data_IF_049926014908
#
_entry.id   IF_049926014908
#
_cell.length_a   1.000
_cell.length_b   1.000
_cell.length_c   1.000
_cell.angle_alpha   90.00
_cell.angle_beta   90.00
_cell.angle_gamma   90.00
#
_symmetry.space_group_name_H-M   'P 1'
#
loop_
_entity.id
_entity.type
_entity.pdbx_description
1 polymer ?
#
# COMPACT_ATOMS: atom_id res chain seq x y z
N UNK A 1 -8.40 -16.38 29.20
CA UNK A 1 -7.66 -15.86 27.81
C UNK A 1 -7.74 -17.13 26.65
N UNK A 2 -8.71 -17.85 26.48
CA UNK A 2 -8.21 -18.93 25.97
C UNK A 2 -9.69 -18.89 24.92
N UNK A 3 -10.93 -18.39 25.67
CA UNK A 3 -12.23 -18.26 24.89
C UNK A 3 -12.26 -17.39 23.51
N UNK A 4 -11.49 -16.44 23.65
CA UNK A 4 -11.21 -15.03 22.55
C UNK A 4 -10.43 -15.12 21.54
N UNK A 5 -9.49 -16.53 21.29
CA UNK A 5 -9.01 -16.57 20.35
C UNK A 5 -10.01 -17.75 19.39
N UNK A 6 -10.81 -18.67 20.38
CA UNK A 6 -11.60 -19.65 19.48
C UNK A 6 -12.63 -18.91 19.04
N UNK A 7 -13.31 -18.05 19.11
CA UNK A 7 -14.30 -17.41 18.62
C UNK A 7 -13.53 -16.56 17.19
N UNK A 8 -11.99 -15.84 17.27
CA UNK A 8 -11.59 -15.30 16.38
C UNK A 8 -11.24 -16.15 15.03
N UNK A 9 -11.17 -17.65 15.34
CA UNK A 9 -10.86 -18.95 14.64
C UNK A 9 -12.24 -18.91 13.87
N UNK A 10 -13.40 -19.42 14.72
CA UNK A 10 -14.31 -19.60 13.75
C UNK A 10 -14.75 -18.20 12.66
N UNK A 11 -14.62 -16.67 13.93
CA UNK A 11 -14.84 -15.48 11.93
C UNK A 11 -14.02 -15.75 11.28
N UNK A 12 -12.60 -15.74 11.48
CA UNK A 12 -11.51 -15.98 10.25
C UNK A 12 -12.34 -16.97 8.99
N UNK A 13 -12.60 -18.16 9.36
CA UNK A 13 -12.99 -19.34 8.69
C UNK A 13 -14.23 -18.93 8.42
N UNK A 14 -15.33 -18.41 8.87
CA UNK A 14 -16.51 -17.62 8.43
C UNK A 14 -16.20 -16.68 7.31
N UNK A 15 -15.50 -15.91 7.36
CA UNK A 15 -15.51 -15.03 6.28
C UNK A 15 -14.51 -15.39 5.47
N UNK A 16 -13.49 -15.81 5.74
CA UNK A 16 -12.96 -16.81 4.66
C UNK A 16 -13.49 -17.56 3.52
N UNK A 17 -14.68 -18.60 4.19
CA UNK A 17 -16.00 -19.06 3.71
C UNK A 17 -16.55 -18.41 3.00
N UNK A 18 -17.42 -16.93 3.24
CA UNK A 18 -18.00 -15.99 2.80
C UNK A 18 -17.32 -15.34 1.73
N UNK A 19 -16.18 -15.11 1.78
CA UNK A 19 -14.99 -14.42 0.53
C UNK A 19 -15.17 -15.29 -0.54
N UNK A 20 -14.92 -16.52 -0.72
CA UNK A 20 -14.99 -17.74 -1.25
C UNK A 20 -15.99 -18.39 -2.04
N UNK A 21 -17.34 -18.20 -1.02
CA UNK A 21 -18.70 -18.66 -1.88
C UNK A 21 -18.85 -16.77 -2.44
N UNK A 22 -18.70 -16.03 -2.61
CA UNK A 22 -19.14 -15.09 -3.38
C UNK A 22 -18.01 -14.66 -4.73
N UNK A 23 -16.67 -15.13 -4.25
CA UNK A 23 -15.80 -15.38 -5.44
C UNK A 23 -16.33 -16.68 -6.80
N UNK A 24 -16.96 -17.46 -6.33
CA UNK A 24 -17.57 -18.22 -7.10
C UNK A 24 -18.84 -17.65 -7.99
N UNK A 25 -19.69 -16.76 -6.96
CA UNK A 25 -20.80 -16.63 -7.09
C UNK A 25 -20.50 -15.66 -8.63
N UNK A 26 -19.57 -14.72 -8.56
CA UNK A 26 -18.87 -13.75 -9.57
C UNK A 26 -18.12 -14.51 -10.27
N UNK A 27 -17.43 -15.49 -10.33
CA UNK A 27 -17.24 -16.84 -11.60
C UNK A 27 -18.53 -17.30 -12.35
N UNK A 28 -18.97 -17.44 -11.58
CA UNK A 28 -20.26 -18.19 -12.26
C UNK A 28 -21.43 -16.93 -12.85
N UNK A 29 -21.20 -15.83 -12.32
CA UNK A 29 -22.07 -14.65 -13.05
C UNK A 29 -21.43 -13.91 -14.54
N UNK A 30 -19.88 -14.30 -14.14
CA UNK A 30 -18.96 -13.85 -15.63
C UNK A 30 -19.43 -14.92 -16.47
N UNK A 31 -19.36 -16.01 -15.85
CA UNK A 31 -19.33 -17.41 -16.78
C UNK A 31 -21.11 -17.44 -17.55
N UNK A 32 -21.98 -17.12 -17.13
CA UNK A 32 -23.48 -16.98 -17.32
C UNK A 32 -23.25 -15.86 -18.58
N UNK A 33 -22.52 -14.55 -18.16
CA UNK A 33 -22.68 -13.23 -19.15
C UNK A 33 -22.18 -13.35 -20.10
N UNK A 34 -21.06 -14.38 -20.45
CA UNK A 34 -20.53 -14.91 -21.73
C UNK A 34 -21.54 -15.95 -22.21
N UNK A 35 -22.43 -16.59 -21.39
CA UNK A 35 -23.02 -17.88 -22.29
C UNK A 35 -24.39 -17.31 -22.34
N UNK A 36 -24.80 -16.46 -22.08
CA UNK A 36 -25.92 -15.74 -22.25
C UNK A 36 -26.36 -14.59 -23.55
N UNK A 37 -26.10 -15.29 -24.69
CA UNK A 37 -27.03 -14.92 -25.66
C UNK A 37 -28.40 -14.82 -25.37
N UNK A 38 -28.50 -13.33 -24.74
CA UNK A 38 -30.01 -13.22 -24.37
C UNK A 38 -30.84 -12.98 -25.92
N UNK A 39 -31.53 -13.94 -26.11
CA UNK A 39 -32.85 -14.06 -27.33
C UNK A 39 -33.70 -12.89 -26.03
N UNK A 40 -33.35 -12.07 -25.94
CA UNK A 40 -34.25 -10.78 -25.42
C UNK A 40 -35.32 -9.47 -26.14
N UNK A 41 -35.56 -10.64 -27.61
CA UNK A 41 -35.98 -10.14 -28.12
C UNK A 41 -37.44 -10.87 -28.39
N UNK A 42 -38.44 -10.88 -26.65
CA UNK A 42 -39.64 -11.69 -26.93
C UNK A 42 -40.53 -10.79 -25.82
N UNK A 43 -40.50 -9.50 -25.91
CA UNK A 43 -41.35 -8.52 -25.52
C UNK A 43 -42.39 -7.74 -26.64
N UNK A 44 -43.24 -8.71 -26.51
CA UNK A 44 -44.24 -8.18 -27.99
C UNK A 44 -45.40 -7.46 -27.91
N UNK A 45 -45.67 -6.84 -28.84
CA UNK A 45 -47.09 -6.05 -29.08
C UNK A 45 -47.04 -4.41 -28.91
N UNK A 46 -47.04 -3.56 -30.32
CA UNK A 46 -48.36 -3.92 -31.03
C UNK A 46 -49.39 -3.72 -30.76
N UNK A 47 -49.37 -2.38 -31.59
CA UNK A 47 -50.94 -1.43 -30.81
C UNK A 47 -50.71 0.00 -31.42
N UNK A 48 -51.56 0.59 -32.40
CA UNK A 48 -51.62 1.65 -33.15
C UNK A 48 -53.09 2.42 -31.86
N UNK A 49 -52.13 3.39 -31.59
CA UNK A 49 -52.81 5.08 -31.57
C UNK A 49 -52.06 6.00 -31.85
N UNK A 50 -51.43 6.94 -32.44
CA UNK A 50 -50.60 7.97 -32.91
C UNK A 50 -51.97 9.07 -32.37
N UNK A 51 -52.36 9.28 -30.94
CA UNK A 51 -53.40 9.92 -30.58
C UNK A 51 -52.76 11.57 -31.39
N UNK A 52 -53.45 12.01 -32.55
CA UNK A 52 -53.21 13.33 -32.86
C UNK A 52 -53.20 14.31 -31.87
N UNK A 53 -52.98 14.49 -30.77
CA UNK A 53 -53.24 15.73 -29.63
C UNK A 53 -52.23 17.02 -30.67
N UNK A 54 -53.53 18.01 -30.26
CA UNK A 54 -52.93 19.86 -30.76
C UNK A 54 -52.15 19.62 -30.10
N UNK A 55 -50.94 20.50 -30.53
CA UNK A 55 -49.25 20.98 -29.09
C UNK A 55 -49.78 22.60 -29.21
N UNK A 56 -50.31 22.30 -27.72
CA UNK A 56 -50.98 23.97 -27.73
C UNK A 56 -49.27 24.71 -27.12
N UNK A 57 -49.17 25.80 -27.99
CA UNK A 57 -48.00 26.21 -27.81
C UNK A 57 -47.40 27.35 -26.02
N UNK A 58 -48.54 26.94 -24.82
CA UNK A 58 -48.20 27.17 -23.57
C UNK A 58 -47.47 25.58 -23.40
N UNK A 59 -47.80 24.83 -24.06
CA UNK A 59 -47.20 23.18 -23.20
C UNK A 59 -45.90 23.03 -23.60
N UNK A 60 -45.59 23.96 -25.03
CA UNK A 60 -43.71 23.62 -25.41
C UNK A 60 -43.01 24.31 -24.53
N UNK A 61 -43.15 25.67 -24.33
CA UNK A 61 -42.86 26.65 -22.97
C UNK A 61 -42.67 26.09 -21.70
N UNK A 62 -43.18 25.32 -21.11
CA UNK A 62 -43.19 24.67 -20.21
C UNK A 62 -42.20 23.40 -20.08
N UNK A 63 -42.06 22.96 -21.58
CA UNK A 63 -41.52 21.75 -21.86
C UNK A 63 -40.03 22.01 -21.97
N UNK A 64 -39.89 23.32 -22.29
CA UNK A 64 -38.29 23.79 -22.84
C UNK A 64 -37.98 24.33 -21.17
N UNK A 65 -39.05 24.81 -20.52
CA UNK A 65 -37.61 25.33 -19.05
C UNK A 65 -37.49 24.07 -18.27
N UNK A 66 -38.46 23.27 -18.02
CA UNK A 66 -38.08 21.96 -17.50
C UNK A 66 -36.73 21.22 -17.99
N UNK A 67 -36.73 21.47 -19.35
CA UNK A 67 -35.21 20.62 -20.00
C UNK A 67 -34.50 21.67 -19.43
N UNK A 68 -34.44 22.78 -19.60
CA UNK A 68 -33.32 24.00 -19.11
C UNK A 68 -33.34 23.76 -17.80
N UNK A 69 -34.13 23.23 -16.68
CA UNK A 69 -33.90 23.63 -15.30
C UNK A 69 -33.06 22.12 -15.42
N UNK A 70 -33.91 20.92 -16.15
CA UNK A 70 -32.88 19.62 -15.81
C UNK A 70 -31.38 19.85 -16.02
N UNK A 71 -31.11 20.38 -17.20
CA UNK A 71 -29.79 20.18 -17.64
C UNK A 71 -28.81 21.09 -16.60
N UNK A 72 -29.42 22.49 -16.42
CA UNK A 72 -28.85 23.49 -15.25
C UNK A 72 -28.48 22.27 -13.56
N UNK A 73 -29.49 21.44 -13.93
CA UNK A 73 -29.08 20.62 -12.39
C UNK A 73 -27.97 19.69 -12.33
N UNK A 74 -28.40 18.81 -14.22
CA UNK A 74 -27.51 18.16 -14.15
C UNK A 74 -25.94 18.82 -14.36
N UNK A 75 -26.02 19.44 -14.68
CA UNK A 75 -24.67 20.18 -14.97
C UNK A 75 -24.23 20.50 -13.71
N UNK A 76 -24.67 21.12 -12.79
CA UNK A 76 -24.65 21.44 -11.30
C UNK A 76 -23.79 19.76 -10.48
N UNK A 77 -25.19 18.75 -10.45
CA UNK A 77 -24.43 17.69 -10.41
C UNK A 77 -23.27 17.21 -10.84
N UNK A 78 -22.89 17.42 -12.11
CA UNK A 78 -21.68 17.02 -13.15
C UNK A 78 -20.65 17.50 -12.11
N UNK A 79 -19.96 18.93 -11.99
CA UNK A 79 -19.53 19.79 -11.14
C UNK A 79 -19.26 19.10 -10.28
N UNK A 80 -20.50 19.07 -9.36
CA UNK A 80 -20.42 18.09 -8.21
C UNK A 80 -19.26 17.44 -7.76
N UNK A 81 -19.49 16.38 -8.95
CA UNK A 81 -19.11 15.08 -8.77
C UNK A 81 -17.48 15.94 -9.07
N UNK A 82 -17.47 15.93 -10.40
CA UNK A 82 -15.69 16.68 -10.97
C UNK A 82 -15.10 17.14 -9.91
N UNK A 83 -15.95 18.54 -9.05
CA UNK A 83 -15.07 18.88 -7.73
C UNK A 83 -14.81 17.59 -6.48
N UNK A 84 -15.50 16.56 -6.69
CA UNK A 84 -15.34 15.19 -5.25
C UNK A 84 -13.91 14.61 -6.23
N UNK A 85 -13.92 14.20 -7.57
CA UNK A 85 -13.32 13.30 -8.63
C UNK A 85 -11.83 14.02 -7.98
N UNK A 86 -11.95 15.38 -9.21
CA UNK A 86 -10.66 16.39 -8.36
C UNK A 86 -10.03 16.27 -7.02
N UNK A 87 -10.60 16.51 -5.97
CA UNK A 87 -10.50 16.42 -4.26
C UNK A 87 -9.63 14.95 -4.01
N UNK A 88 -10.52 14.07 -4.58
CA UNK A 88 -9.82 12.74 -4.47
C UNK A 88 -8.25 12.66 -5.05
N UNK A 89 -8.74 13.11 -6.15
CA UNK A 89 -7.29 12.87 -7.04
C UNK A 89 -5.76 13.76 -5.97
N UNK A 90 -6.39 15.15 -5.45
CA UNK A 90 -5.69 15.92 -5.16
C UNK A 90 -4.86 14.92 -3.96
N UNK A 91 -5.58 14.99 -3.19
CA UNK A 91 -5.79 14.32 -1.80
C UNK A 91 -4.97 12.99 -1.79
N UNK A 92 -5.09 12.09 -2.46
CA UNK A 92 -4.03 11.19 -3.16
C UNK A 92 -2.48 11.50 -3.85
N UNK A 93 -2.57 12.72 -4.67
CA UNK A 93 -0.83 13.20 -4.67
C UNK A 93 -0.18 14.32 -3.63
N UNK A 94 -1.25 14.12 -2.83
CA UNK A 94 -0.45 14.63 -1.40
C UNK A 94 -0.03 13.47 -0.55
N UNK A 95 -0.83 12.65 -0.26
CA UNK A 95 -0.29 11.02 0.38
C UNK A 95 0.67 10.79 -0.38
N UNK A 96 0.74 10.40 -1.70
CA UNK A 96 2.12 10.03 -2.39
C UNK A 96 3.57 10.76 -2.41
N UNK A 97 3.04 12.15 -2.26
CA UNK A 97 4.05 12.81 -2.49
C UNK A 97 4.27 12.74 -0.63
N UNK A 98 3.65 12.55 0.17
CA UNK A 98 4.02 12.80 2.04
C UNK A 98 4.83 11.41 1.64
N UNK A 99 4.42 10.31 1.13
CA UNK A 99 5.17 9.06 1.46
C UNK A 99 6.49 8.73 1.23
N UNK A 100 6.45 9.64 -0.10
CA UNK A 100 7.66 9.76 -0.84
C UNK A 100 8.85 10.26 0.30
N UNK A 101 8.79 11.65 0.58
CA UNK A 101 9.18 12.27 1.75
C UNK A 101 9.59 11.49 2.91
N UNK A 102 8.86 10.93 3.62
CA UNK A 102 8.86 9.98 4.35
C UNK A 102 9.68 8.67 4.48
N UNK A 103 9.60 8.13 3.05
CA UNK A 103 11.04 7.35 2.82
C UNK A 103 12.22 7.93 2.25
N UNK A 104 12.13 8.78 1.99
CA UNK A 104 13.38 9.39 1.81
C UNK A 104 13.88 10.14 2.84
N UNK A 105 13.60 10.77 3.96
CA UNK A 105 13.94 10.30 5.43
C UNK A 105 14.31 9.25 5.87
N UNK A 106 13.29 8.37 5.76
CA UNK A 106 14.04 6.73 6.11
C UNK A 106 15.33 6.21 5.84
N UNK A 107 15.70 6.35 4.44
CA UNK A 107 16.50 6.25 3.71
C UNK A 107 17.76 7.09 3.98
N UNK A 108 17.68 8.53 4.54
CA UNK A 108 18.91 9.10 5.40
C UNK A 108 18.84 8.65 6.51
N UNK A 109 17.61 8.47 7.38
CA UNK A 109 18.44 7.77 9.20
C UNK A 109 18.98 7.19 8.60
N UNK A 110 18.43 5.58 7.72
CA UNK A 110 19.06 4.63 7.58
C UNK A 110 20.85 4.61 7.47
N UNK A 111 20.52 5.74 6.12
CA UNK A 111 22.35 5.65 5.78
C UNK A 111 23.12 6.28 6.94
N UNK A 112 22.76 7.24 7.57
CA UNK A 112 23.33 8.02 8.92
C UNK A 112 23.40 6.69 10.02
N UNK A 113 22.57 5.81 10.52
CA UNK A 113 23.24 4.63 11.39
C UNK A 113 23.68 3.63 10.41
N UNK A 114 23.96 3.68 9.49
CA UNK A 114 24.63 2.88 8.68
C UNK A 114 26.36 3.68 9.25
N UNK A 115 26.64 4.33 8.16
CA UNK A 115 27.90 5.02 8.66
C UNK A 115 28.46 5.12 9.75
N UNK A 116 27.58 5.57 11.02
CA UNK A 116 28.12 5.32 12.26
C UNK A 116 28.04 4.29 12.91
N UNK A 117 27.95 3.50 12.28
CA UNK A 117 27.75 1.75 12.85
C UNK A 117 29.31 1.38 11.91
N UNK A 118 29.65 1.41 10.98
CA UNK A 118 30.30 1.49 9.87
C UNK A 118 32.14 2.06 10.92
N UNK A 119 31.62 3.72 11.59
CA UNK A 119 32.48 4.17 11.95
C UNK A 119 33.48 3.88 13.63
N UNK A 120 31.89 3.31 14.28
CA UNK A 120 32.12 2.40 15.41
C UNK A 120 32.77 0.92 15.09
N UNK A 121 32.45 0.65 13.92
CA UNK A 121 33.44 -0.78 13.74
C UNK A 121 34.47 -0.60 13.59
N UNK A 122 35.33 0.88 12.60
CA UNK A 122 36.24 1.11 12.33
C UNK A 122 36.91 1.14 13.79
N UNK A 123 36.54 1.93 14.29
CA UNK A 123 37.32 2.50 16.14
C UNK A 123 37.20 1.06 16.42
N UNK A 124 36.71 0.48 16.59
CA UNK A 124 36.68 -0.86 17.49
C UNK A 124 37.99 -1.99 16.54
N UNK A 125 37.64 -1.90 15.40
CA UNK A 125 39.04 -2.63 15.07
C UNK A 125 40.06 -2.16 15.15
N UNK A 126 40.94 -0.95 15.14
CA UNK A 126 41.82 0.10 15.32
C UNK A 126 41.97 -0.12 16.75
N UNK A 127 41.25 0.07 18.01
CA UNK A 127 41.76 -0.46 18.94
C UNK A 127 41.81 -1.59 19.02
N UNK A 128 41.28 -2.96 18.89
CA UNK A 128 41.56 -4.17 18.64
C UNK A 128 43.32 -4.84 18.53
N UNK A 129 43.18 -3.97 17.17
CA UNK A 129 44.54 -3.99 16.23
C UNK A 129 45.82 -3.20 17.41
N UNK A 130 45.82 -2.30 17.98
CA UNK A 130 46.53 -1.66 19.18
C UNK A 130 46.43 -2.71 20.19
N UNK A 131 45.31 -3.24 20.70
CA UNK A 131 45.50 -4.12 21.32
C UNK A 131 46.79 -5.41 21.78
N UNK A 132 46.36 -6.11 20.62
CA UNK A 132 46.93 -7.01 19.51
C UNK A 132 48.45 -6.88 19.52
N UNK A 133 48.83 -5.61 18.94
CA UNK A 133 50.28 -4.81 19.08
C UNK A 133 50.57 -4.95 20.39
N UNK A 134 50.29 -4.43 21.55
CA UNK A 134 50.53 -4.37 22.85
C UNK A 134 50.69 -5.56 23.66
N UNK A 135 49.65 -6.25 23.09
CA UNK A 135 50.19 -7.62 24.10
C UNK A 135 51.22 -8.46 23.01
N UNK A 136 51.56 -8.76 21.74
CA UNK A 136 53.13 -9.74 21.07
C UNK A 136 54.13 -8.44 21.95
N UNK A 137 54.00 -7.37 21.93
CA UNK A 137 54.89 -6.71 22.57
C UNK A 137 55.42 -7.08 24.02
N UNK A 138 54.33 -7.42 24.74
CA UNK A 138 54.66 -7.93 26.17
C UNK A 138 54.88 -9.53 26.23
N UNK A 139 54.54 -9.92 25.00
CA UNK A 139 54.84 -11.45 25.15
C UNK A 139 56.30 -11.50 24.98
N UNK A 140 56.67 -10.30 23.50
CA UNK A 140 57.98 -10.94 23.47
C UNK A 140 58.97 -10.32 24.36
N UNK A 141 58.83 -9.51 24.94
CA UNK A 141 59.19 -8.89 25.88
C UNK A 141 59.83 -9.95 26.98
N UNK A 142 58.54 -10.30 27.68
CA UNK A 142 58.22 -11.72 28.61
C UNK A 142 59.14 -12.86 27.98
N UNK A 143 59.13 -13.31 26.99
CA UNK A 143 59.93 -14.43 26.25
C UNK A 143 61.42 -14.13 26.16
N UNK A 144 62.01 -12.76 25.50
CA UNK A 144 63.29 -12.15 25.79
C UNK A 144 64.00 -12.70 27.45
N UNK A 145 62.89 -11.85 28.12
CA UNK A 145 63.60 -11.83 29.61
C UNK A 145 63.55 -13.48 30.36
N UNK A 146 62.56 -14.45 30.19
CA UNK A 146 62.36 -15.57 30.48
C UNK A 146 64.19 -16.07 29.92
N UNK A 147 64.46 -16.51 28.26
CA UNK A 147 65.63 -16.45 27.90
C UNK A 147 66.99 -16.27 28.52
N UNK A 148 66.84 -14.89 28.98
CA UNK A 148 67.94 -14.08 29.60
C UNK A 148 68.31 -14.85 30.87
N UNK A 149 67.12 -15.29 32.09
CA UNK A 149 67.49 -15.62 32.84
C UNK A 149 67.88 -17.11 32.94
N UNK A 150 67.06 -18.16 32.11
CA UNK A 150 67.80 -19.38 31.49
C UNK A 150 68.97 -19.15 31.17
N UNK A 151 69.93 -18.30 30.87
CA UNK A 151 71.15 -18.71 29.94
C UNK A 151 71.95 -17.77 30.99
N UNK A 152 71.64 -17.06 31.67
CA UNK A 152 72.06 -16.65 32.97
C UNK A 152 72.41 -18.01 33.94
N UNK A 153 71.76 -18.60 34.52
CA UNK A 153 70.89 -20.33 35.34
C UNK A 153 71.83 -21.04 34.69
N UNK A 154 72.16 -21.23 33.36
CA UNK A 154 73.25 -22.00 33.04
C UNK A 154 74.46 -21.67 33.01
N UNK A 155 74.38 -20.76 33.35
CA UNK A 155 76.19 -20.28 32.89
C UNK A 155 77.00 -20.00 34.96
N UNK A 156 75.74 -20.38 35.65
CA UNK A 156 75.99 -20.16 37.42
C UNK A 156 76.46 -21.75 37.75
#
# INVERSE_FOLDING_TARGET
>A
MSKATEQNDKLKRAIIISVALHIVLIALLIWSSFDEHLDASAGGGGGSSIDAVMVDPGAVVKNYDRQQQQQASARRAAEQREKQAQQQAEELREKQAAEQERLKQLEQDRLQAQEAAKEAKEQQKQAEEAAAKAAAAAKAKADAQAKEAQEAAARA
#
